data_IF_597859825407
#
_entry.id   IF_597859825407
#
_cell.length_a   1.000
_cell.length_b   1.000
_cell.length_c   1.000
_cell.angle_alpha   90.00
_cell.angle_beta   90.00
_cell.angle_gamma   90.00
#
_symmetry.space_group_name_H-M   'P 1'
#
loop_
_entity.id
_entity.type
_entity.pdbx_description
1 polymer ?
#
# COMPACT_ATOMS: atom_id res chain seq x y z
N UNK A 1 15.83 -6.06 -3.16
CA UNK A 1 14.46 -6.10 -1.83
C UNK A 1 13.46 -5.52 -2.09
N UNK A 2 12.23 -5.89 -2.11
CA UNK A 2 10.96 -5.61 -2.35
C UNK A 2 10.27 -5.29 -0.72
N UNK A 3 9.80 -4.00 -0.86
CA UNK A 3 9.06 -3.67 0.79
C UNK A 3 8.50 -3.18 0.90
N UNK A 4 6.93 -3.78 1.38
CA UNK A 4 5.78 -2.72 1.66
C UNK A 4 6.36 -1.38 3.18
N UNK A 5 6.11 -0.11 2.24
CA UNK A 5 6.49 0.91 3.13
C UNK A 5 4.70 1.36 4.01
N UNK A 6 5.00 1.47 5.15
CA UNK A 6 3.79 1.98 5.78
C UNK A 6 3.88 3.53 5.77
N UNK A 7 3.14 4.05 5.08
CA UNK A 7 2.70 5.83 4.86
C UNK A 7 1.04 6.09 5.89
N UNK A 8 0.73 5.40 6.50
CA UNK A 8 -0.21 6.29 7.25
C UNK A 8 0.01 7.39 8.07
N UNK A 9 -0.59 8.43 7.88
CA UNK A 9 -0.23 9.49 8.83
C UNK A 9 1.08 10.17 8.28
N UNK A 10 1.75 9.83 7.45
CA UNK A 10 2.82 10.19 6.88
C UNK A 10 2.51 11.42 5.44
N UNK A 11 3.74 12.65 5.77
CA UNK A 11 3.54 13.69 4.48
C UNK A 11 4.26 12.87 3.33
N UNK A 12 3.43 12.67 2.41
CA UNK A 12 3.97 12.88 1.07
C UNK A 12 4.14 14.04 -0.21
N UNK A 13 5.07 14.40 -0.33
CA UNK A 13 4.78 15.51 -1.55
C UNK A 13 5.01 15.43 -2.44
N UNK A 14 4.32 15.94 -4.24
CA UNK A 14 4.36 15.60 -5.10
C UNK A 14 4.48 17.08 -5.55
N UNK A 15 5.62 17.08 -6.72
CA UNK A 15 6.32 18.37 -7.16
C UNK A 15 5.36 18.01 -8.48
N UNK A 16 4.81 18.56 -9.23
CA UNK A 16 4.19 18.89 -10.59
C UNK A 16 2.66 18.29 -10.39
N UNK A 17 2.11 19.18 -11.37
CA UNK A 17 0.42 18.86 -11.30
C UNK A 17 -0.19 18.47 -12.61
N UNK A 18 0.47 17.47 -13.30
CA UNK A 18 0.50 17.52 -14.85
C UNK A 18 -0.33 15.43 -14.63
N UNK A 19 -0.55 14.95 -15.68
CA UNK A 19 -0.72 13.64 -15.98
C UNK A 19 0.33 12.36 -14.83
N UNK A 20 1.52 12.73 -15.14
CA UNK A 20 1.80 11.85 -14.17
C UNK A 20 2.15 12.03 -12.60
N UNK A 21 2.05 13.14 -12.30
CA UNK A 21 1.34 13.38 -10.85
C UNK A 21 0.07 13.07 -10.21
N UNK A 22 -1.21 12.70 -11.42
CA UNK A 22 -2.30 12.01 -11.24
C UNK A 22 -1.76 10.39 -10.83
N UNK A 23 -1.02 10.08 -11.70
CA UNK A 23 -0.58 8.75 -11.46
C UNK A 23 -0.13 8.26 -10.39
N UNK A 24 1.13 9.22 -9.64
CA UNK A 24 1.16 8.90 -8.51
C UNK A 24 0.75 8.69 -7.43
N UNK A 25 -0.67 10.27 -7.25
CA UNK A 25 -1.54 10.06 -6.44
C UNK A 25 -2.47 9.66 -6.24
N UNK A 26 -2.93 8.54 -7.41
CA UNK A 26 -4.24 7.69 -7.14
C UNK A 26 -3.67 6.66 -6.23
N UNK A 27 -2.88 6.00 -6.38
CA UNK A 27 -2.15 4.84 -5.34
C UNK A 27 -2.00 5.65 -3.97
N UNK A 28 -1.43 6.18 -4.07
CA UNK A 28 -1.32 7.03 -2.27
C UNK A 28 -2.74 7.65 -1.66
N UNK A 29 -3.84 7.25 -2.62
CA UNK A 29 -4.91 7.71 -2.15
C UNK A 29 -5.70 6.47 -0.82
N UNK A 30 -5.03 5.55 -1.37
CA UNK A 30 -5.12 3.88 -0.59
C UNK A 30 -4.14 3.82 0.57
N UNK A 31 -3.44 4.74 0.51
CA UNK A 31 -2.56 4.03 2.01
C UNK A 31 -2.29 5.54 3.11
N UNK A 32 -3.59 6.29 3.01
CA UNK A 32 -3.74 6.96 4.22
C UNK A 32 -3.05 8.60 4.30
N UNK A 33 -1.94 8.25 3.36
CA UNK A 33 -1.09 9.40 3.39
C UNK A 33 -1.72 10.72 3.74
N UNK A 34 -0.60 11.51 4.13
CA UNK A 34 -1.18 13.12 3.87
C UNK A 34 -0.42 13.53 2.69
N UNK A 35 -1.23 14.11 1.56
CA UNK A 35 -0.59 14.22 0.23
C UNK A 35 -0.99 15.40 -0.10
N UNK A 36 0.77 16.09 0.01
CA UNK A 36 0.73 17.67 -0.38
C UNK A 36 1.74 17.28 -2.06
N UNK A 37 0.20 18.15 -2.91
CA UNK A 37 0.79 19.04 -4.35
C UNK A 37 1.71 20.23 -4.38
N UNK A 38 2.52 20.31 -4.97
CA UNK A 38 2.79 21.79 -5.53
C UNK A 38 3.34 21.95 -7.09
N UNK A 39 2.66 22.77 -7.41
CA UNK A 39 2.85 23.03 -8.79
C UNK A 39 2.14 24.55 -9.37
N UNK A 40 2.78 24.92 -10.23
CA UNK A 40 2.01 26.53 -10.97
C UNK A 40 0.76 26.35 -12.19
N UNK A 41 1.05 24.44 -12.60
CA UNK A 41 -0.41 24.25 -13.02
C UNK A 41 -0.74 23.32 -12.80
N UNK A 42 -2.17 22.83 -12.66
CA UNK A 42 -2.94 21.56 -12.46
C UNK A 42 -4.02 21.23 -12.98
N UNK A 43 -3.93 20.26 -13.25
CA UNK A 43 -5.24 18.92 -13.71
C UNK A 43 -6.19 19.50 -13.56
N UNK A 44 -7.68 19.25 -14.00
CA UNK A 44 -9.06 18.88 -13.12
C UNK A 44 -9.32 17.83 -12.40
N UNK A 45 -8.55 16.76 -12.73
CA UNK A 45 -7.99 15.68 -12.04
C UNK A 45 -8.11 15.85 -10.43
N UNK A 46 -7.07 16.49 -10.46
CA UNK A 46 -5.58 16.89 -9.25
C UNK A 46 -7.00 17.88 -8.02
N UNK A 47 -7.79 19.16 -8.81
CA UNK A 47 -8.21 20.20 -8.31
C UNK A 47 -9.58 19.45 -7.79
N UNK A 48 -9.91 18.31 -8.60
CA UNK A 48 -11.51 17.64 -7.84
C UNK A 48 -11.31 16.91 -6.71
N UNK A 49 -9.86 16.33 -6.75
CA UNK A 49 -9.18 15.54 -5.37
C UNK A 49 -8.83 17.12 -4.07
N UNK A 50 -8.72 17.53 -4.71
CA UNK A 50 -8.74 19.02 -3.75
C UNK A 50 -9.74 19.53 -3.13
N UNK A 51 -10.53 19.72 -4.03
CA UNK A 51 -12.47 19.81 -3.73
C UNK A 51 -12.77 18.75 -2.41
N UNK A 52 -12.36 17.75 -2.70
CA UNK A 52 -13.22 16.56 -1.96
C UNK A 52 -12.22 16.18 -1.00
N UNK A 53 -11.48 16.94 -0.28
CA UNK A 53 -10.45 17.15 0.60
C UNK A 53 -9.71 15.84 0.70
N UNK A 54 -9.65 15.12 -0.34
CA UNK A 54 -8.17 14.10 -0.09
C UNK A 54 -6.49 13.94 -0.32
N UNK A 55 -6.28 15.36 -0.98
CA UNK A 55 -4.82 16.10 -0.77
C UNK A 55 -4.94 17.65 -0.62
N UNK A 56 -3.94 18.08 -0.06
CA UNK A 56 -3.92 19.91 -0.12
C UNK A 56 -3.20 20.28 -1.41
N UNK A 57 -3.21 21.58 -1.72
CA UNK A 57 -2.16 21.88 -2.95
C UNK A 57 -1.37 22.93 -2.62
N UNK A 58 -0.64 23.32 -2.85
CA UNK A 58 0.18 24.26 -2.76
C UNK A 58 0.41 25.08 -4.56
N UNK A 59 -0.01 26.31 -5.01
CA UNK A 59 -0.59 26.85 -5.81
C UNK A 59 0.76 27.58 -6.08
N UNK A 60 2.20 27.14 -6.41
CA UNK A 60 3.66 28.19 -6.65
C UNK A 60 4.52 27.23 -7.27
N UNK A 61 5.10 28.37 -8.46
CA UNK A 61 5.97 27.74 -9.01
C UNK A 61 7.61 27.57 -8.35
N UNK A 62 8.25 26.24 -7.88
CA UNK A 62 9.22 25.77 -7.69
C UNK A 62 10.91 26.40 -8.80
N UNK A 63 11.89 26.71 -8.01
CA UNK A 63 12.82 27.06 -8.32
C UNK A 63 14.11 25.86 -8.01
N UNK A 64 14.18 25.44 -6.81
CA UNK A 64 14.95 24.58 -5.69
C UNK A 64 14.09 23.61 -5.28
N UNK A 65 14.74 23.02 -4.31
CA UNK A 65 14.26 22.01 -2.79
C UNK A 65 14.23 22.73 -1.74
N UNK A 66 14.68 23.90 -1.60
CA UNK A 66 14.03 24.78 -0.41
C UNK A 66 12.88 24.31 0.58
N UNK A 67 11.84 24.41 -0.12
CA UNK A 67 10.43 23.90 0.51
C UNK A 67 10.83 22.83 1.19
N UNK A 68 11.19 22.27 0.68
CA UNK A 68 11.05 20.28 1.86
C UNK A 68 11.97 20.86 3.14
N UNK A 69 12.11 21.88 3.48
CA UNK A 69 12.97 22.37 4.82
C UNK A 69 11.82 22.59 5.83
N UNK A 70 11.09 23.40 5.16
CA UNK A 70 9.87 23.73 5.70
C UNK A 70 8.78 22.80 5.84
N UNK A 71 8.33 21.86 4.95
CA UNK A 71 7.21 20.39 4.28
C UNK A 71 7.88 19.88 5.12
N UNK A 72 8.82 19.33 5.66
CA UNK A 72 9.71 18.07 5.60
C UNK A 72 8.95 16.80 5.11
N UNK A 73 8.64 16.51 4.39
CA UNK A 73 7.86 15.59 3.93
C UNK A 73 8.03 14.02 4.18
N UNK A 74 8.07 13.26 4.53
CA UNK A 74 8.84 11.63 4.36
C UNK A 74 9.18 10.76 3.39
N UNK A 75 8.57 11.16 2.17
CA UNK A 75 8.66 10.98 0.62
C UNK A 75 8.94 12.23 -0.11
N UNK A 76 9.54 12.59 -1.07
CA UNK A 76 8.66 13.91 -2.33
C UNK A 76 8.88 13.03 -3.74
N UNK A 77 8.60 13.15 -4.32
CA UNK A 77 8.02 12.99 -5.55
C UNK A 77 7.92 13.86 -6.95
N UNK A 78 9.24 14.02 -7.71
CA UNK A 78 9.37 14.88 -9.13
C UNK A 78 8.27 14.48 -9.95
N UNK A 79 7.32 14.75 -10.33
CA UNK A 79 7.10 14.62 -11.92
C UNK A 79 6.76 15.81 -13.01
N UNK A 80 7.44 16.40 -12.73
CA UNK A 80 7.61 17.38 -13.67
C UNK A 80 8.57 17.24 -15.30
N UNK A 81 8.12 18.56 -15.82
CA UNK A 81 9.48 18.36 -17.30
C UNK A 81 10.35 18.26 -17.23
N UNK A 82 10.65 19.43 -15.62
CA UNK A 82 11.87 20.06 -15.83
C UNK A 82 13.21 19.80 -15.10
N UNK A 83 13.99 18.97 -15.87
CA UNK A 83 15.11 17.80 -15.28
C UNK A 83 16.13 18.27 -14.03
N UNK A 84 16.63 19.96 -14.65
CA UNK A 84 17.03 20.82 -13.51
C UNK A 84 16.58 20.71 -12.24
N UNK A 85 15.80 21.13 -12.39
CA UNK A 85 14.32 21.22 -11.57
C UNK A 85 13.95 19.82 -10.09
N UNK A 86 13.67 18.80 -10.92
CA UNK A 86 13.61 17.57 -10.17
C UNK A 86 15.02 17.17 -9.95
N UNK A 87 16.26 16.95 -10.48
CA UNK A 87 17.55 17.30 -9.83
C UNK A 87 17.99 17.71 -8.72
N UNK A 88 17.69 19.00 -8.51
CA UNK A 88 17.60 20.13 -7.43
C UNK A 88 17.30 19.77 -6.27
N UNK A 89 16.05 19.59 -6.59
CA UNK A 89 15.26 18.79 -5.20
C UNK A 89 15.37 17.57 -5.10
N UNK A 90 15.83 16.36 -5.43
CA UNK A 90 16.40 15.18 -5.70
C UNK A 90 17.55 15.63 -4.67
N UNK A 91 18.67 16.01 -5.23
CA UNK A 91 20.63 16.44 -4.35
C UNK A 91 20.03 16.84 -2.86
N UNK A 92 18.68 17.70 -2.79
CA UNK A 92 18.38 18.81 -1.76
C UNK A 92 17.52 17.29 -0.80
N UNK A 93 16.31 16.93 -1.17
CA UNK A 93 16.51 15.78 -0.28
C UNK A 93 17.28 14.66 0.71
N UNK A 94 18.29 14.12 -0.56
CA UNK A 94 18.95 13.57 -0.20
C UNK A 94 19.72 14.21 0.93
N UNK A 95 20.55 15.20 1.14
CA UNK A 95 20.60 16.40 2.25
C UNK A 95 20.58 16.06 3.14
N UNK A 96 18.56 16.32 3.11
CA UNK A 96 17.93 16.17 3.97
C UNK A 96 17.25 14.62 5.19
N UNK A 97 17.79 13.62 4.39
CA UNK A 97 17.42 12.58 4.55
C UNK A 97 16.17 11.94 4.37
N UNK A 98 15.52 12.80 3.30
CA UNK A 98 14.10 12.66 2.83
C UNK A 98 14.19 11.47 1.36
N UNK A 99 13.23 10.68 2.01
CA UNK A 99 13.11 9.49 0.76
C UNK A 99 12.25 10.16 -0.45
N UNK A 100 13.52 10.16 -1.54
CA UNK A 100 13.15 10.54 -3.12
C UNK A 100 12.75 9.65 -4.05
N UNK A 101 11.99 10.46 -4.96
CA UNK A 101 11.89 9.45 -6.34
C UNK A 101 11.58 10.25 -7.02
N UNK A 102 12.25 10.49 -9.04
CA UNK A 102 12.03 11.32 -10.13
C UNK A 102 11.14 10.45 -10.55
N UNK A 103 10.03 10.55 -11.96
CA UNK A 103 9.55 10.02 -12.30
C UNK A 103 10.67 9.82 -13.91
N UNK A 104 11.63 10.66 -14.05
CA UNK A 104 12.29 11.10 -15.35
C UNK A 104 13.67 10.92 -15.24
N UNK A 105 13.87 10.76 -13.69
CA UNK A 105 15.58 9.87 -13.46
C UNK A 105 15.44 8.67 -12.40
N UNK A 106 15.46 7.60 -13.00
CA UNK A 106 15.44 6.38 -12.20
C UNK A 106 17.03 6.19 -11.00
N UNK A 107 18.13 6.76 -11.44
CA UNK A 107 19.48 6.59 -11.02
C UNK A 107 19.45 7.34 -9.67
N UNK A 108 19.09 8.25 -10.03
CA UNK A 108 18.89 9.76 -8.65
C UNK A 108 17.80 9.52 -7.54
N UNK A 109 16.99 8.17 -7.70
CA UNK A 109 16.13 7.91 -6.94
C UNK A 109 15.85 6.99 -6.13
N UNK A 110 15.84 7.31 -4.64
CA UNK A 110 15.83 5.97 -3.50
C UNK A 110 14.86 4.98 -3.78
N UNK A 111 14.26 4.83 -4.96
CA UNK A 111 12.90 4.11 -4.99
C UNK A 111 12.34 3.52 -6.31
N UNK A 112 12.13 2.53 -6.95
CA UNK A 112 11.68 2.28 -8.04
C UNK A 112 9.93 1.95 -7.88
N UNK A 113 9.14 2.22 -8.79
CA UNK A 113 8.09 2.09 -8.92
C UNK A 113 7.57 0.46 -9.46
N UNK A 114 7.58 -0.66 -9.13
CA UNK A 114 7.24 -1.73 -9.63
C UNK A 114 5.82 -1.89 -10.38
N UNK A 115 5.77 -2.38 -11.74
CA UNK A 115 4.37 -3.12 -11.72
C UNK A 115 3.67 -4.09 -10.58
N UNK A 116 2.42 -3.39 -10.48
CA UNK A 116 1.98 -4.10 -9.37
C UNK A 116 0.39 -4.39 -9.68
N UNK A 117 0.34 -5.72 -9.49
CA UNK A 117 -1.19 -6.61 -9.64
C UNK A 117 -2.05 -6.71 -8.17
N UNK A 118 -3.10 -5.85 -8.37
CA UNK A 118 -3.71 -5.74 -6.67
C UNK A 118 -5.35 -6.55 -6.53
N UNK A 119 -5.97 -7.15 -5.58
CA UNK A 119 -6.74 -8.29 -5.78
C UNK A 119 -7.29 -7.83 -4.50
N UNK A 120 -8.42 -7.09 -4.89
CA UNK A 120 -9.06 -6.18 -3.62
C UNK A 120 -8.89 -5.37 -2.60
N UNK A 121 -7.83 -4.77 -3.07
CA UNK A 121 -6.51 -4.12 -1.83
C UNK A 121 -6.11 -4.75 -0.93
N UNK A 122 -6.21 -6.27 -1.11
CA UNK A 122 -5.78 -7.14 0.14
C UNK A 122 -4.73 -7.90 -0.35
N UNK A 123 -4.24 -8.49 -1.54
CA UNK A 123 -3.35 -8.75 -1.94
C UNK A 123 -2.70 -8.06 -2.98
N UNK A 124 -1.24 -7.89 -2.77
CA UNK A 124 -0.23 -6.85 -3.85
C UNK A 124 0.69 -8.13 -4.02
N UNK A 125 1.05 -7.81 -5.35
CA UNK A 125 1.81 -8.49 -5.98
C UNK A 125 3.03 -7.40 -7.11
N UNK A 126 3.96 -7.63 -6.85
CA UNK A 126 4.88 -6.63 -7.22
C UNK A 126 6.10 -7.24 -8.30
N UNK A 127 6.40 -6.70 -9.29
CA UNK A 127 7.16 -7.08 -10.22
C UNK A 127 7.59 -6.03 -11.02
N UNK A 128 9.31 -6.45 -10.26
CA UNK A 128 10.46 -5.44 -11.37
C UNK A 128 11.95 -6.49 -11.47
N UNK A 129 12.08 -5.70 -12.64
CA UNK A 129 13.07 -6.37 -13.85
C UNK A 129 14.53 -5.59 -13.11
N UNK A 130 14.67 -4.92 -12.29
CA UNK A 130 15.83 -4.50 -12.12
C UNK A 130 15.57 -3.22 -12.82
N UNK A 131 14.44 -2.29 -13.21
CA UNK A 131 14.31 -1.19 -14.12
C UNK A 131 14.99 -1.46 -15.50
N UNK A 132 15.65 -2.65 -16.36
CA UNK A 132 15.92 -2.92 -17.06
C UNK A 132 14.88 -3.02 -18.09
N UNK A 133 13.87 -2.85 -17.79
CA UNK A 133 12.50 -3.08 -19.09
C UNK A 133 11.15 -2.81 -18.44
N UNK A 134 10.81 -1.98 -18.45
CA UNK A 134 9.43 -1.28 -18.15
C UNK A 134 8.22 -2.58 -19.15
N UNK A 135 8.50 -2.34 -20.25
CA UNK A 135 7.88 -3.08 -21.05
C UNK A 135 7.63 -4.59 -20.93
N UNK A 136 8.83 -5.65 -20.69
CA UNK A 136 8.64 -6.58 -20.26
C UNK A 136 8.32 -6.51 -18.55
N UNK A 137 8.03 -5.91 -17.77
CA UNK A 137 7.33 -5.73 -16.51
C UNK A 137 6.29 -5.77 -16.51
N UNK A 138 5.78 -4.92 -17.81
CA UNK A 138 4.01 -4.64 -18.05
C UNK A 138 3.66 -6.09 -18.42
N UNK A 139 4.19 -7.01 -19.35
CA UNK A 139 4.03 -8.20 -20.11
C UNK A 139 3.72 -8.91 -19.55
N UNK A 140 4.37 -9.16 -17.88
CA UNK A 140 5.08 -10.09 -17.18
C UNK A 140 3.81 -10.09 -16.29
N UNK A 141 3.59 -8.89 -15.77
CA UNK A 141 2.21 -8.44 -14.74
C UNK A 141 1.20 -8.94 -15.61
N UNK A 142 0.29 -8.43 -17.19
CA UNK A 142 -0.54 -9.15 -17.76
C UNK A 142 -0.51 -10.89 -17.55
N UNK A 143 0.66 -11.15 -17.77
CA UNK A 143 0.44 -12.73 -18.08
C UNK A 143 0.05 -13.88 -16.85
N UNK A 144 1.09 -12.83 -15.78
CA UNK A 144 0.92 -13.55 -13.86
C UNK A 144 -0.54 -13.12 -13.26
N UNK A 145 -1.26 -11.71 -13.63
CA UNK A 145 -2.62 -11.30 -13.70
C UNK A 145 -3.40 -12.58 -13.61
N UNK A 146 -3.61 -12.80 -14.97
CA UNK A 146 -4.36 -13.85 -15.84
C UNK A 146 -4.46 -15.31 -14.92
N UNK A 147 -3.02 -15.74 -15.33
CA UNK A 147 -2.85 -16.97 -14.04
C UNK A 147 -3.46 -16.79 -12.90
N UNK A 148 -3.14 -16.02 -12.17
CA UNK A 148 -3.75 -15.60 -10.69
C UNK A 148 -5.00 -15.48 -10.30
N UNK A 149 -5.83 -14.63 -11.17
CA UNK A 149 -7.21 -14.92 -11.75
C UNK A 149 -7.79 -16.38 -11.45
N UNK A 150 -7.71 -17.13 -12.01
CA UNK A 150 -7.86 -18.53 -12.10
C UNK A 150 -7.33 -19.37 -10.69
N UNK A 151 -6.25 -18.95 -9.76
CA UNK A 151 -5.81 -19.22 -8.91
C UNK A 151 -6.37 -18.74 -7.47
N UNK A 152 -6.14 -17.78 -7.52
CA UNK A 152 -6.92 -17.34 -5.94
C UNK A 152 -8.29 -16.57 -6.50
N UNK A 153 -9.37 -17.34 -5.35
CA UNK A 153 -10.72 -17.57 -5.67
C UNK A 153 -11.43 -16.41 -4.71
N UNK A 154 -12.64 -16.01 -4.45
CA UNK A 154 -13.13 -15.29 -3.79
C UNK A 154 -12.87 -15.33 -2.04
N UNK A 155 -12.75 -17.04 -2.01
CA UNK A 155 -13.20 -17.66 -0.66
C UNK A 155 -11.96 -17.14 0.02
N UNK A 156 -10.45 -17.18 -1.20
CA UNK A 156 -8.99 -17.03 -0.15
C UNK A 156 -8.67 -15.60 0.14
N UNK A 157 -9.76 -14.60 -0.13
CA UNK A 157 -9.95 -13.20 0.28
C UNK A 157 -10.71 -13.31 1.32
N UNK A 158 -12.02 -14.02 1.77
CA UNK A 158 -11.96 -13.65 2.91
C UNK A 158 -12.29 -14.47 3.56
N UNK A 159 -11.30 -15.74 3.59
CA UNK A 159 -9.96 -16.17 4.96
C UNK A 159 -9.07 -15.11 4.95
N UNK A 160 -8.36 -14.52 4.07
CA UNK A 160 -7.52 -13.51 4.90
C UNK A 160 -8.37 -12.34 6.14
N UNK A 161 -9.44 -11.92 5.07
CA UNK A 161 -10.19 -10.95 6.32
C UNK A 161 -10.34 -11.38 7.79
N UNK A 162 -10.79 -12.64 7.62
CA UNK A 162 -11.09 -13.64 8.83
C UNK A 162 -10.37 -13.75 9.50
N UNK A 163 -8.65 -14.14 9.14
CA UNK A 163 -7.54 -14.15 9.70
C UNK A 163 -7.11 -13.16 10.49
N UNK A 164 -7.42 -11.40 9.78
CA UNK A 164 -7.06 -10.35 10.28
C UNK A 164 -7.62 -10.20 11.74
N UNK A 165 -9.53 -10.46 11.88
CA UNK A 165 -10.09 -10.36 12.76
C UNK A 165 -10.00 -11.64 13.98
N UNK A 166 -9.76 -12.83 13.57
CA UNK A 166 -8.89 -14.05 14.30
C UNK A 166 -7.69 -13.27 15.02
N UNK A 167 -6.39 -13.17 14.76
CA UNK A 167 -5.07 -12.06 15.33
C UNK A 167 -5.55 -11.17 16.12
N UNK A 168 -6.56 -10.47 15.71
CA UNK A 168 -6.65 -9.33 16.69
C UNK A 168 -7.40 -10.05 17.90
N UNK A 169 -8.39 -11.12 17.87
CA UNK A 169 -9.00 -11.74 18.73
C UNK A 169 -7.83 -12.41 20.13
N UNK A 170 -7.38 -13.58 19.14
CA UNK A 170 -6.29 -13.87 19.50
C UNK A 170 -4.76 -13.41 20.23
N UNK A 171 -4.59 -12.49 19.69
CA UNK A 171 -3.73 -11.06 21.06
C UNK A 171 -3.91 -10.94 22.04
N UNK A 172 -5.43 -10.16 22.13
CA UNK A 172 -6.16 -10.12 23.17
C UNK A 172 -5.88 -11.28 24.24
N UNK A 173 -5.70 -12.87 24.19
CA UNK A 173 -6.66 -13.95 24.92
C UNK A 173 -5.27 -14.79 25.36
N UNK A 174 -4.47 -15.13 24.20
CA UNK A 174 -3.57 -15.86 23.90
C UNK A 174 -2.13 -15.29 24.23
N UNK A 175 -1.40 -15.59 25.24
CA UNK A 175 0.11 -15.11 25.26
C UNK A 175 1.01 -15.67 24.58
N UNK A 176 0.94 -16.90 24.42
CA UNK A 176 2.08 -17.61 23.90
C UNK A 176 2.17 -17.67 22.21
N UNK A 177 3.03 -17.07 21.50
CA UNK A 177 3.32 -16.95 20.18
C UNK A 177 2.65 -17.93 19.42
N UNK A 178 3.63 -19.40 20.24
CA UNK A 178 3.53 -20.41 19.17
C UNK A 178 1.79 -21.14 19.12
N UNK A 179 1.12 -21.10 20.29
CA UNK A 179 -0.16 -21.19 20.36
C UNK A 179 -0.91 -20.57 19.09
N UNK A 180 -0.95 -19.00 19.66
CA UNK A 180 -1.22 -18.01 18.66
C UNK A 180 -1.09 -18.75 17.42
N UNK A 181 0.06 -18.98 16.89
CA UNK A 181 0.44 -19.70 15.37
C UNK A 181 -0.23 -20.44 14.93
N UNK A 182 -0.40 -21.97 16.29
CA UNK A 182 -1.07 -22.78 15.78
C UNK A 182 -2.38 -22.59 15.41
N UNK A 183 -3.20 -21.68 16.49
CA UNK A 183 -4.61 -22.01 16.32
C UNK A 183 -5.27 -21.12 15.26
N UNK A 184 -4.52 -20.37 14.31
CA UNK A 184 -4.31 -19.41 13.48
C UNK A 184 -4.16 -20.65 12.16
N UNK A 185 -3.52 -21.19 12.22
CA UNK A 185 -3.28 -22.13 10.85
C UNK A 185 -4.35 -23.31 11.14
N UNK A 186 -5.23 -23.74 12.62
CA UNK A 186 -6.41 -24.54 12.66
C UNK A 186 -7.11 -23.87 12.01
N UNK A 187 -7.51 -22.61 12.24
CA UNK A 187 -8.66 -21.71 11.47
C UNK A 187 -9.16 -21.72 10.43
N UNK A 188 -7.34 -22.08 9.55
CA UNK A 188 -7.62 -22.13 8.13
C UNK A 188 -8.18 -23.42 7.65
N UNK A 189 -8.57 -24.87 8.37
CA UNK A 189 -8.31 -25.61 8.14
C UNK A 189 -10.07 -26.50 8.84
N UNK A 190 -10.65 -25.22 9.59
CA UNK A 190 -12.14 -25.58 10.07
C UNK A 190 -12.83 -25.33 8.84
N UNK A 191 -13.29 -26.97 8.38
CA UNK A 191 -14.53 -27.25 7.39
C UNK A 191 -15.39 -26.22 7.38
N UNK A 192 -15.69 -25.73 8.98
CA UNK A 192 -17.25 -25.37 9.42
C UNK A 192 -16.82 -23.62 9.19
N UNK A 193 -15.55 -23.08 9.77
CA UNK A 193 -15.48 -21.62 9.01
C UNK A 193 -15.17 -21.70 7.45
N UNK A 194 -14.77 -22.62 6.60
CA UNK A 194 -15.11 -22.91 5.05
C UNK A 194 -16.45 -22.83 4.63
N UNK A 195 -17.19 -23.43 5.53
CA UNK A 195 -18.47 -23.50 4.57
C UNK A 195 -19.34 -22.22 5.23
N UNK A 196 -18.86 -21.12 6.19
CA UNK A 196 -19.80 -20.28 6.50
C UNK A 196 -18.92 -19.46 5.50
N UNK A 197 -17.89 -18.92 5.14
CA UNK A 197 -17.19 -18.30 4.11
C UNK A 197 -18.39 -18.71 2.70
N UNK A 198 -18.23 -19.70 2.10
CA UNK A 198 -19.25 -19.54 0.95
C UNK A 198 -20.59 -19.35 1.43
N UNK A 199 -21.08 -19.38 2.50
CA UNK A 199 -22.51 -18.83 2.75
C UNK A 199 -22.74 -17.75 3.47
N UNK A 200 -21.91 -16.73 3.10
CA UNK A 200 -21.30 -15.21 3.33
C UNK A 200 -22.02 -14.72 5.03
N UNK A 201 -21.84 -15.97 5.98
CA UNK A 201 -22.21 -15.90 7.14
C UNK A 201 -21.58 -15.40 8.21
N UNK A 202 -21.09 -14.07 8.31
CA UNK A 202 -19.89 -13.28 8.97
C UNK A 202 -20.19 -13.31 10.46
N UNK A 203 -21.48 -13.06 11.08
CA UNK A 203 -21.46 -13.63 12.64
C UNK A 203 -20.99 -14.72 12.97
N UNK A 204 -21.57 -15.76 12.59
CA UNK A 204 -21.56 -16.87 12.79
C UNK A 204 -19.98 -17.05 12.54
N UNK A 205 -19.28 -16.87 11.81
CA UNK A 205 -17.53 -16.83 11.82
C UNK A 205 -17.19 -16.30 12.93
N UNK A 206 -17.54 -15.19 13.67
CA UNK A 206 -17.17 -14.78 14.50
C UNK A 206 -17.37 -15.48 15.95
N UNK A 207 -18.68 -15.73 15.98
CA UNK A 207 -19.32 -17.02 17.10
C UNK A 207 -18.41 -18.02 16.51
N UNK A 208 -17.92 -18.95 15.83
CA UNK A 208 -16.97 -20.03 15.68
C UNK A 208 -15.73 -19.82 16.29
N UNK A 209 -15.10 -18.59 15.80
CA UNK A 209 -13.69 -18.16 16.41
C UNK A 209 -13.80 -18.38 17.87
N UNK A 210 -14.79 -17.66 18.66
CA UNK A 210 -14.93 -17.76 20.05
C UNK A 210 -15.24 -19.19 20.63
N UNK A 211 -16.02 -19.97 19.73
CA UNK A 211 -16.46 -21.11 20.04
C UNK A 211 -14.76 -21.86 20.31
N UNK A 212 -14.29 -21.93 18.97
CA UNK A 212 -12.67 -22.31 18.86
C UNK A 212 -11.64 -22.20 20.10
N UNK A 213 -11.83 -20.86 20.57
CA UNK A 213 -10.92 -19.95 21.77
C UNK A 213 -11.38 -20.54 22.82
N UNK A 214 -12.24 -21.14 23.37
CA UNK A 214 -12.84 -21.48 24.51
C UNK A 214 -12.41 -22.86 24.71
N UNK A 215 -13.02 -24.25 23.65
CA UNK A 215 -12.73 -25.17 23.67
C UNK A 215 -10.54 -25.54 24.08
N UNK A 216 -9.68 -24.61 23.09
CA UNK A 216 -8.34 -24.25 23.33
C UNK A 216 -7.53 -23.79 25.11
N UNK A 217 -8.94 -23.02 25.55
CA UNK A 217 -8.87 -22.59 26.94
C UNK A 217 -9.10 -23.88 28.06
N UNK A 218 -10.46 -24.81 28.01
CA UNK A 218 -10.81 -25.52 28.70
C UNK A 218 -9.62 -26.93 28.10
N UNK A 219 -8.89 -26.63 27.28
CA UNK A 219 -8.12 -28.07 27.02
C UNK A 219 -6.22 -28.00 27.70
N UNK A 220 -6.47 -26.66 28.54
CA UNK A 220 -5.26 -26.49 29.64
C UNK A 220 -5.33 -26.52 31.14
N UNK A 221 -7.17 -26.79 31.62
CA UNK A 221 -7.09 -27.15 32.70
C UNK A 221 -7.41 -28.68 32.91
N UNK A 222 -7.05 -29.36 31.81
CA UNK A 222 -6.77 -31.32 32.34
C UNK A 222 -5.38 -31.76 31.91
#
# INVERSE_FOLDING_TARGET
MIINLNLQNRKVCIVGGGAEATKRIIPLLQENCKILVISDKINKKILNLSAKKKIQIKKRKLKDGEFLQKEKPFIVITTTNNFELNSKILQKANELKIISYSSDNSDQSDFANPATINFEKIIKIAIFTGGKSPIMSKKIKEQVENSLKKIIKKEDIEQIKIQEIARKLVKKRIDNYKKRKEFLNNLTRDKKIKQLIKDRQKKKIENRIYELMRKENESKDN
#
